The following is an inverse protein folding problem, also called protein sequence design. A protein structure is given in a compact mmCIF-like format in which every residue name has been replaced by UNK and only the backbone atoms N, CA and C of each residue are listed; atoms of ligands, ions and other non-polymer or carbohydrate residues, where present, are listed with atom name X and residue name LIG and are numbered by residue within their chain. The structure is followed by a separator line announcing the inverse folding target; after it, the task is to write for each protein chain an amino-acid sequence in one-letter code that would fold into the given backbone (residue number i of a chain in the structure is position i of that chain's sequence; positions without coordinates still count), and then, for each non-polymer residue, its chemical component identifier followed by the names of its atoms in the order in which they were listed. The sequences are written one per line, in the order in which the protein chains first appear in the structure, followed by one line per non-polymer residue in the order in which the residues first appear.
data_IF_878298139104
#
_entry.id   IF_878298139104
#
_cell.length_a   1.000
_cell.length_b   1.000
_cell.length_c   1.000
_cell.angle_alpha   90.00
_cell.angle_beta   90.00
_cell.angle_gamma   90.00
#
_symmetry.space_group_name_H-M   'P 1'
#
loop_
_entity.id
_entity.type
_entity.pdbx_description
1 polymer ?
#
# COMPACT_ATOMS: atom_id res chain seq x y z
N UNK A 1 -13.14 50.24 -70.83
CA UNK A 1 -13.11 48.86 -70.18
C UNK A 1 -12.32 48.71 -69.36
N UNK A 2 -12.98 48.31 -68.02
CA UNK A 2 -12.02 47.70 -66.43
C UNK A 2 -13.36 47.76 -66.03
N UNK A 3 -13.74 46.42 -65.33
CA UNK A 3 -14.55 46.23 -63.90
C UNK A 3 -13.85 45.85 -62.86
N UNK A 4 -13.74 46.41 -62.43
CA UNK A 4 -12.98 45.73 -60.76
C UNK A 4 -13.79 44.77 -59.75
N UNK A 5 -13.50 43.28 -59.98
CA UNK A 5 -14.85 42.28 -59.28
C UNK A 5 -13.81 42.61 -58.16
N UNK A 6 -14.74 42.76 -56.84
CA UNK A 6 -14.56 42.97 -55.63
C UNK A 6 -15.08 41.00 -55.14
N UNK A 7 -14.05 39.95 -54.77
CA UNK A 7 -14.81 39.00 -54.38
C UNK A 7 -14.52 39.26 -52.91
N UNK A 8 -16.05 39.24 -52.34
CA UNK A 8 -16.39 38.98 -50.73
C UNK A 8 -15.91 37.47 -50.55
N UNK A 9 -14.92 37.55 -49.92
CA UNK A 9 -14.59 36.12 -48.94
C UNK A 9 -15.49 36.52 -47.80
N UNK A 10 -16.80 35.64 -47.48
CA UNK A 10 -17.34 35.70 -46.49
C UNK A 10 -17.02 34.78 -45.47
N UNK A 11 -16.17 34.66 -44.74
CA UNK A 11 -15.96 33.51 -43.45
C UNK A 11 -16.85 33.74 -42.74
N UNK A 12 -17.27 31.93 -42.82
CA UNK A 12 -18.29 31.17 -41.89
C UNK A 12 -17.82 31.53 -40.47
N UNK A 13 -18.35 32.72 -39.81
CA UNK A 13 -18.02 32.29 -38.06
C UNK A 13 -19.36 31.30 -37.57
N UNK A 14 -18.12 30.16 -37.08
CA UNK A 14 -18.88 29.40 -36.46
C UNK A 14 -19.10 29.68 -35.24
N UNK A 15 -20.56 29.46 -34.90
CA UNK A 15 -21.16 30.17 -33.59
C UNK A 15 -20.33 29.05 -32.72
N UNK A 16 -19.54 29.75 -31.65
CA UNK A 16 -18.80 29.30 -30.61
C UNK A 16 -20.56 28.88 -29.65
N UNK A 17 -20.47 26.93 -29.82
CA UNK A 17 -21.88 27.23 -28.43
C UNK A 17 -21.52 26.92 -27.37
N UNK A 18 -21.58 28.10 -26.66
CA UNK A 18 -20.92 28.08 -25.35
C UNK A 18 -21.69 27.15 -24.06
N UNK A 19 -20.97 26.50 -23.41
CA UNK A 19 -21.56 25.32 -22.18
C UNK A 19 -22.92 26.39 -21.36
N UNK A 20 -23.98 26.06 -21.27
CA UNK A 20 -24.82 26.69 -20.74
C UNK A 20 -24.39 26.26 -18.87
N UNK A 21 -24.75 27.60 -18.28
CA UNK A 21 -24.78 27.24 -16.51
C UNK A 21 -25.76 26.31 -16.20
N UNK A 22 -26.44 25.64 -16.56
CA UNK A 22 -27.08 24.38 -16.36
C UNK A 22 -26.33 23.55 -16.71
N UNK A 23 -25.95 22.75 -17.82
CA UNK A 23 -24.99 21.83 -18.29
C UNK A 23 -23.95 21.89 -17.36
N UNK A 24 -23.70 22.57 -16.87
CA UNK A 24 -22.29 22.39 -15.60
C UNK A 24 -22.81 22.17 -14.29
N UNK A 25 -24.17 22.53 -13.99
CA UNK A 25 -25.21 21.99 -12.69
C UNK A 25 -25.35 20.62 -12.93
N UNK A 26 -26.01 20.09 -13.76
CA UNK A 26 -26.50 19.02 -14.18
C UNK A 26 -25.76 18.14 -14.63
N UNK A 27 -24.06 18.25 -15.12
CA UNK A 27 -22.95 17.18 -15.07
C UNK A 27 -22.31 17.18 -13.41
N UNK A 28 -22.21 18.33 -12.66
CA UNK A 28 -21.92 18.19 -11.69
C UNK A 28 -22.86 17.52 -10.62
N UNK A 29 -24.05 17.62 -10.73
CA UNK A 29 -24.73 16.58 -10.06
C UNK A 29 -25.02 15.05 -10.50
N UNK A 30 -24.68 14.92 -11.74
CA UNK A 30 -24.30 13.26 -12.37
C UNK A 30 -22.81 12.57 -11.64
N UNK A 31 -21.85 13.49 -11.58
CA UNK A 31 -20.74 13.31 -11.43
C UNK A 31 -20.96 12.96 -9.82
N UNK A 32 -21.21 13.83 -9.37
CA UNK A 32 -21.51 13.61 -7.56
C UNK A 32 -22.33 12.49 -7.30
N UNK A 33 -23.12 12.10 -7.64
CA UNK A 33 -24.13 10.81 -7.45
C UNK A 33 -23.22 9.78 -7.81
N UNK A 34 -22.29 9.46 -8.95
CA UNK A 34 -21.75 8.27 -9.73
C UNK A 34 -20.53 8.68 -8.22
N UNK A 35 -19.59 9.42 -7.81
CA UNK A 35 -18.17 9.48 -7.21
C UNK A 35 -19.02 8.96 -5.80
N UNK A 36 -20.54 9.44 -5.11
CA UNK A 36 -20.84 8.60 -4.28
C UNK A 36 -21.19 7.09 -3.69
N UNK A 37 -21.85 6.98 -5.32
CA UNK A 37 -21.69 5.21 -5.24
C UNK A 37 -20.70 4.62 -5.28
N UNK A 38 -19.38 4.77 -5.63
CA UNK A 38 -18.20 4.30 -6.06
C UNK A 38 -17.37 3.79 -4.95
N UNK A 39 -17.37 5.60 -4.13
CA UNK A 39 -16.09 5.46 -3.23
C UNK A 39 -16.07 4.98 -1.75
N UNK A 40 -17.29 4.10 -1.41
CA UNK A 40 -16.96 3.60 -0.25
C UNK A 40 -16.18 1.69 -0.66
N UNK A 41 -16.70 1.27 -1.93
CA UNK A 41 -16.31 0.18 -2.48
C UNK A 41 -14.43 0.54 -2.74
N UNK A 42 -13.82 1.47 -3.51
CA UNK A 42 -12.72 1.49 -3.52
C UNK A 42 -11.92 2.00 -2.38
N UNK A 43 -12.51 2.00 -1.52
CA UNK A 43 -11.84 2.43 -0.04
C UNK A 43 -11.72 0.72 0.81
N UNK A 44 -12.62 0.00 0.52
CA UNK A 44 -12.51 -1.38 1.00
C UNK A 44 -11.20 -2.25 0.22
N UNK A 45 -11.30 -2.30 -1.20
CA UNK A 45 -10.65 -3.10 -2.19
C UNK A 45 -9.25 -1.81 -1.33
N UNK A 46 -8.79 -0.92 -1.12
CA UNK A 46 -7.68 -0.78 -1.04
C UNK A 46 -7.13 -1.57 0.27
N UNK A 47 -8.34 -1.58 1.44
CA UNK A 47 -7.64 -1.87 2.54
C UNK A 47 -6.98 -3.63 2.24
N UNK A 48 -8.21 -4.19 1.74
CA UNK A 48 -8.29 -6.06 1.05
C UNK A 48 -6.75 -5.93 0.51
N UNK A 49 -6.03 -5.30 -0.59
CA UNK A 49 -4.82 -4.78 -1.30
C UNK A 49 -3.81 -4.72 -0.31
N UNK A 50 -3.90 -3.78 0.40
CA UNK A 50 -2.72 -3.63 1.82
C UNK A 50 -2.81 -5.10 1.92
N UNK A 51 -3.87 -5.49 2.85
CA UNK A 51 -3.85 -7.08 3.91
C UNK A 51 -2.84 -7.76 3.43
N UNK A 52 -3.60 -7.98 1.93
CA UNK A 52 -2.87 -9.06 0.80
C UNK A 52 -1.85 -8.61 1.02
N UNK A 53 -0.76 -7.86 0.37
CA UNK A 53 0.79 -6.93 0.65
C UNK A 53 1.66 -7.25 1.48
N UNK A 54 1.04 -6.93 2.85
CA UNK A 54 1.09 -6.79 4.24
C UNK A 54 1.70 -8.69 4.58
N UNK A 55 0.54 -9.42 4.26
CA UNK A 55 0.70 -11.00 4.51
C UNK A 55 1.86 -11.25 3.83
N UNK A 56 2.18 -10.75 2.29
CA UNK A 56 2.93 -11.24 1.63
C UNK A 56 4.08 -10.96 1.87
N UNK A 57 4.52 -9.49 2.40
CA UNK A 57 5.62 -8.95 3.02
C UNK A 57 5.92 -9.91 4.29
N UNK A 58 5.10 -10.47 5.34
CA UNK A 58 5.73 -10.62 6.01
C UNK A 58 6.03 -12.00 5.65
N UNK A 59 5.11 -12.90 5.34
CA UNK A 59 5.39 -14.49 4.66
C UNK A 59 6.62 -14.65 4.17
N UNK A 60 7.27 -13.81 3.50
CA UNK A 60 8.17 -14.34 2.25
C UNK A 60 9.19 -12.92 2.23
N UNK A 61 9.22 -11.82 2.22
CA UNK A 61 9.71 -10.67 2.27
C UNK A 61 11.01 -10.42 3.83
N UNK A 62 10.55 -10.62 4.67
CA UNK A 62 10.58 -10.44 5.83
C UNK A 62 11.78 -12.16 6.29
N UNK A 63 11.04 -13.17 6.17
CA UNK A 63 12.40 -14.42 6.52
C UNK A 63 13.16 -14.71 5.77
N UNK A 64 12.89 -13.84 4.47
CA UNK A 64 14.02 -13.91 3.45
C UNK A 64 15.12 -13.18 3.51
N UNK A 65 14.75 -11.81 3.81
CA UNK A 65 15.71 -10.95 4.13
C UNK A 65 16.81 -11.63 5.77
N UNK A 66 15.51 -12.29 6.87
CA UNK A 66 16.29 -12.25 8.14
C UNK A 66 17.30 -13.52 7.37
N UNK A 67 16.74 -14.68 6.84
CA UNK A 67 17.86 -15.84 6.45
C UNK A 67 19.18 -15.40 5.26
N UNK A 68 19.26 -14.75 4.61
CA UNK A 68 20.09 -13.82 3.44
C UNK A 68 21.16 -13.32 4.73
N UNK A 69 20.92 -12.33 5.79
CA UNK A 69 20.92 -12.06 6.95
C UNK A 69 22.33 -12.95 7.76
N UNK A 70 21.67 -13.67 8.46
CA UNK A 70 21.72 -14.75 8.86
C UNK A 70 22.99 -15.37 7.96
N UNK A 71 22.70 -16.05 6.59
CA UNK A 71 23.75 -16.79 5.82
C UNK A 71 25.06 -16.06 5.73
N UNK A 72 24.95 -14.92 5.53
CA UNK A 72 26.24 -13.70 5.51
C UNK A 72 27.20 -13.91 7.36
N UNK A 73 26.31 -13.45 7.84
CA UNK A 73 26.82 -12.99 8.96
C UNK A 73 27.23 -14.48 10.20
N UNK A 74 26.18 -15.90 9.41
CA UNK A 74 26.55 -17.04 10.65
C UNK A 74 26.19 -17.26 12.00
N UNK A 75 25.52 -16.14 11.93
CA UNK A 75 25.02 -15.48 13.95
C UNK A 75 23.73 -14.86 13.64
N UNK A 76 22.87 -15.55 14.67
CA UNK A 76 21.71 -14.40 14.81
C UNK A 76 21.55 -13.92 16.03
N UNK A 77 21.80 -12.47 15.99
CA UNK A 77 21.81 -12.22 17.15
C UNK A 77 21.81 -10.16 17.26
N UNK A 78 21.30 -9.24 18.17
CA UNK A 78 20.67 -8.25 17.86
C UNK A 78 21.79 -7.27 17.24
N UNK A 79 23.27 -7.58 16.82
CA UNK A 79 24.27 -7.25 16.60
C UNK A 79 24.27 -7.25 15.16
N UNK A 80 23.88 -8.28 14.85
CA UNK A 80 23.78 -8.82 13.24
C UNK A 80 22.44 -8.82 12.41
N UNK A 81 21.46 -8.70 13.34
CA UNK A 81 19.89 -8.22 13.10
C UNK A 81 19.39 -7.09 13.30
N UNK A 82 19.61 -5.93 12.52
CA UNK A 82 19.26 -4.41 12.84
C UNK A 82 18.53 -4.52 11.66
N UNK A 83 17.68 -3.53 11.76
CA UNK A 83 16.77 -2.58 10.85
C UNK A 83 17.27 -2.09 9.44
N UNK A 84 18.78 -1.92 9.98
CA UNK A 84 19.35 -1.07 8.39
C UNK A 84 20.07 -2.00 7.83
N UNK A 85 20.66 -3.22 8.63
CA UNK A 85 21.00 -4.53 7.49
C UNK A 85 19.71 -5.14 6.99
N UNK A 86 18.45 -5.24 7.58
CA UNK A 86 18.10 -5.74 7.08
C UNK A 86 17.16 -4.84 5.73
N UNK A 87 17.15 -3.65 6.05
CA UNK A 87 16.81 -2.54 4.70
C UNK A 87 17.64 -2.93 3.60
N UNK A 88 18.72 -3.18 3.43
CA UNK A 88 20.30 -3.96 2.75
C UNK A 88 20.00 -4.90 2.07
N UNK A 89 18.85 -5.61 2.99
CA UNK A 89 18.89 -7.28 2.26
C UNK A 89 17.11 -7.11 1.40
N UNK A 90 16.64 -5.59 1.06
CA UNK A 90 15.76 -5.11 0.21
C UNK A 90 14.29 -5.50 0.99
N UNK A 91 14.21 -5.26 2.25
CA UNK A 91 13.08 -4.79 3.17
C UNK A 91 12.86 -3.29 2.86
N UNK A 92 11.63 -3.06 2.73
CA UNK A 92 11.00 -1.44 2.82
C UNK A 92 11.63 -0.98 3.88
N UNK A 93 11.59 0.22 3.94
CA UNK A 93 11.53 1.12 4.95
C UNK A 93 10.47 1.36 5.87
N UNK A 94 9.33 1.68 5.42
CA UNK A 94 8.17 1.56 5.60
C UNK A 94 7.16 0.43 5.26
N UNK A 95 5.94 -0.02 6.25
CA UNK A 95 4.80 -1.04 6.12
C UNK A 95 3.84 -1.03 4.64
N UNK A 96 3.23 -1.31 4.32
CA UNK A 96 1.99 -0.70 3.20
C UNK A 96 1.04 0.44 3.82
N UNK A 97 1.46 0.28 5.20
CA UNK A 97 0.52 1.93 5.84
C UNK A 97 1.60 2.94 6.03
N UNK A 98 2.89 2.83 5.14
CA UNK A 98 3.50 4.22 5.39
C UNK A 98 3.77 4.11 6.85
N UNK A 99 3.75 3.27 7.82
CA UNK A 99 4.23 3.29 9.20
C UNK A 99 5.44 2.48 9.36
N UNK A 100 6.57 3.00 10.35
CA UNK A 100 7.56 2.37 10.87
C UNK A 100 7.78 1.48 11.61
N UNK A 101 8.04 -0.15 11.06
CA UNK A 101 8.63 -1.48 11.59
C UNK A 101 9.60 -1.55 12.38
N UNK A 102 9.89 -1.89 13.27
CA UNK A 102 10.94 -2.42 14.36
C UNK A 102 11.71 -4.02 14.51
N UNK A 103 12.67 -3.87 14.59
CA UNK A 103 13.56 -4.99 14.72
C UNK A 103 13.10 -5.34 16.50
N UNK A 104 12.21 -6.62 16.88
CA UNK A 104 11.83 -6.42 18.54
C UNK A 104 12.85 -7.63 18.72
N UNK A 105 12.86 -8.33 19.69
CA UNK A 105 13.54 -8.90 20.16
C UNK A 105 14.73 -10.14 19.39
N UNK A 106 15.84 -9.99 19.61
CA UNK A 106 16.50 -11.12 19.24
C UNK A 106 17.26 -11.97 20.15
N UNK A 107 17.23 -13.50 19.56
CA UNK A 107 17.24 -14.24 20.85
C UNK A 107 19.16 -15.40 19.44
N UNK A 108 19.31 -16.54 19.66
CA UNK A 108 20.34 -17.02 19.29
C UNK A 108 19.78 -17.89 18.19
N UNK A 109 18.06 -17.97 18.22
CA UNK A 109 17.35 -18.94 17.35
C UNK A 109 16.34 -18.30 16.66
N UNK A 110 15.56 -16.99 17.33
CA UNK A 110 14.25 -16.26 17.26
C UNK A 110 14.56 -14.77 16.66
N UNK A 111 13.73 -14.35 15.54
CA UNK A 111 13.90 -12.45 15.70
C UNK A 111 12.53 -12.46 15.16
N UNK A 112 12.10 -11.18 16.40
CA UNK A 112 10.57 -10.79 15.87
C UNK A 112 10.89 -9.65 15.16
N UNK A 113 10.20 -9.08 14.86
CA UNK A 113 9.53 -8.37 13.83
C UNK A 113 8.13 -7.62 14.15
N UNK A 114 8.49 -6.39 14.60
CA UNK A 114 6.81 -5.45 15.22
C UNK A 114 7.09 -4.52 14.06
N UNK A 115 5.66 -4.94 13.44
CA UNK A 115 4.91 -4.33 12.37
C UNK A 115 4.16 -3.68 12.34
N UNK A 116 3.79 -2.40 12.24
CA UNK A 116 2.97 -1.61 12.15
C UNK A 116 1.90 -1.67 11.50
N UNK A 117 0.52 -1.43 11.79
CA UNK A 117 -0.76 -1.05 11.27
C UNK A 117 -1.70 -0.05 11.51
N UNK A 118 -1.60 0.50 10.11
CA UNK A 118 -2.80 1.73 10.34
C UNK A 118 -4.10 1.85 9.51
N UNK A 119 -4.30 0.21 9.65
CA UNK A 119 -5.60 -0.14 8.92
C UNK A 119 -7.04 0.94 9.87
N UNK A 120 -7.98 1.14 8.67
CA UNK A 120 -9.66 1.63 8.95
C UNK A 120 -10.52 0.49 9.48
N UNK A 121 -9.83 -1.00 9.24
CA UNK A 121 -10.86 -2.43 9.77
C UNK A 121 -9.32 -2.60 11.25
N UNK A 122 -10.73 -2.74 12.05
CA UNK A 122 -10.12 -2.98 13.64
C UNK A 122 -9.50 -4.40 13.29
N UNK A 123 -10.22 -5.46 12.11
CA UNK A 123 -9.66 -6.64 12.95
C UNK A 123 -8.83 -7.11 11.90
N UNK A 124 -7.82 -5.97 11.00
CA UNK A 124 -6.79 -6.50 10.03
C UNK A 124 -5.48 -7.15 11.00
N UNK A 125 -5.37 -6.62 12.27
CA UNK A 125 -3.81 -7.49 12.86
C UNK A 125 -4.66 -8.36 13.78
N UNK A 126 -5.80 -9.01 14.00
CA UNK A 126 -5.99 -10.01 14.60
C UNK A 126 -5.72 -11.51 13.27
N UNK A 127 -6.63 -10.68 12.29
CA UNK A 127 -6.39 -11.40 10.97
C UNK A 127 -5.39 -11.87 10.25
N UNK A 128 -4.48 -10.99 10.28
CA UNK A 128 -2.67 -11.27 10.02
C UNK A 128 -2.61 -11.97 10.94
N UNK A 129 -2.41 -12.09 12.18
CA UNK A 129 -2.03 -13.02 13.22
C UNK A 129 -2.40 -14.65 12.97
N UNK A 130 -3.76 -14.46 12.53
CA UNK A 130 -4.53 -15.87 12.64
C UNK A 130 -3.74 -16.49 11.31
N UNK A 131 -3.77 -15.72 9.91
CA UNK A 131 -3.00 -16.27 8.87
C UNK A 131 -1.74 -16.48 8.87
N UNK A 132 -0.88 -15.65 9.51
CA UNK A 132 0.42 -16.13 9.60
C UNK A 132 1.09 -16.91 10.37
N UNK A 133 -0.03 -17.36 11.85
CA UNK A 133 0.58 -18.41 12.75
C UNK A 133 -0.43 -20.18 11.68
N UNK A 134 -1.19 -19.91 10.70
CA UNK A 134 -1.40 -21.12 9.64
C UNK A 134 -0.50 -21.52 9.04
N UNK A 135 0.67 -20.65 8.58
CA UNK A 135 1.66 -20.86 7.76
C UNK A 135 3.01 -21.89 8.72
N UNK A 136 3.60 -22.35 7.70
CA UNK A 136 4.87 -22.93 8.32
C UNK A 136 6.24 -21.87 8.54
N UNK A 137 6.28 -20.58 7.78
CA UNK A 137 7.36 -19.84 7.59
C UNK A 137 7.68 -18.67 8.63
N UNK A 138 6.55 -18.56 9.87
CA UNK A 138 6.77 -18.19 10.93
C UNK A 138 6.65 -18.89 11.95
N UNK A 139 7.14 -19.02 13.14
CA UNK A 139 7.20 -19.44 14.57
C UNK A 139 6.00 -19.17 14.74
N UNK A 140 5.67 -17.76 15.36
CA UNK A 140 4.06 -17.27 16.15
C UNK A 140 3.99 -15.22 15.60
N UNK A 141 2.96 -15.51 15.65
CA UNK A 141 2.11 -13.69 15.47
C UNK A 141 1.21 -13.56 16.21
N UNK A 142 1.18 -12.67 16.82
CA UNK A 142 0.87 -12.09 18.12
C UNK A 142 0.46 -10.90 18.24
N UNK A 143 -1.02 -10.03 17.34
CA UNK A 143 -1.88 -9.01 17.74
C UNK A 143 -1.83 -7.98 19.16
N UNK A 144 -1.27 -6.79 18.73
CA UNK A 144 -1.05 -5.94 20.06
C UNK A 144 -2.39 -5.05 19.98
N UNK A 145 -3.57 -5.51 20.06
CA UNK A 145 -4.51 -4.41 19.80
C UNK A 145 -4.66 -4.63 18.38
N UNK A 146 -4.94 -3.11 17.51
CA UNK A 146 -5.75 -3.00 16.56
C UNK A 146 -4.07 -1.97 15.46
N UNK A 147 -3.40 -1.76 16.20
CA UNK A 147 -2.28 -1.23 15.31
C UNK A 147 -0.73 -1.92 15.45
N UNK A 148 -0.99 -2.75 15.97
CA UNK A 148 0.58 -3.48 15.76
C UNK A 148 0.67 -5.09 15.88
N UNK A 149 1.54 -5.99 15.01
CA UNK A 149 1.57 -7.31 14.84
C UNK A 149 2.92 -7.47 14.87
N UNK A 150 3.19 -8.85 16.03
CA UNK A 150 4.72 -9.18 16.72
C UNK A 150 4.98 -9.85 15.99
N UNK A 151 5.87 -10.82 14.45
CA UNK A 151 6.03 -11.94 13.81
C UNK A 151 6.81 -12.21 14.38
N UNK A 152 7.61 -13.40 14.89
CA UNK A 152 8.98 -14.22 15.25
C UNK A 152 9.06 -15.35 13.96
N UNK A 153 10.31 -14.99 13.44
CA UNK A 153 10.57 -15.36 12.48
C UNK A 153 12.12 -16.67 12.86
N UNK A 154 11.92 -18.09 12.32
CA UNK A 154 13.48 -18.52 12.91
C UNK A 154 14.46 -17.97 12.36
N UNK A 155 15.67 -18.44 12.71
CA UNK A 155 17.42 -17.91 11.65
C UNK A 155 17.52 -18.71 11.09
N UNK A 156 16.85 -19.91 11.37
CA UNK A 156 17.80 -21.19 10.31
C UNK A 156 17.11 -21.96 9.40
#
# INVERSE_FOLDING_TARGET
MNRKIRVSTAAKRMKQQGFTLLEIVVAIAIVALLAAAILPGLMQNKEDAKYSTALTQLEKDFPSAITRQVSRTQTCSATTITKALLLERGLPQTTVWNTAWSVGAVTSNLVTINYTIDSTDSKTASDLATALNATNNVQSATATGNTQIAVSYRCN
#
